data_IF_648365773113
#
_entry.id   IF_648365773113
#
_cell.length_a   1.000
_cell.length_b   1.000
_cell.length_c   1.000
_cell.angle_alpha   90.00
_cell.angle_beta   90.00
_cell.angle_gamma   90.00
#
_symmetry.space_group_name_H-M   'P 1'
#
loop_
_entity.id
_entity.type
_entity.pdbx_description
1 polymer ?
#
# COMPACT_ATOMS: atom_id res chain seq x y z
N UNK A 1 -15.38 -3.80 -53.20
CA UNK A 1 -14.77 -4.62 -52.38
C UNK A 1 -14.80 -4.15 -50.82
N UNK A 2 -15.40 -4.49 -50.31
CA UNK A 2 -16.22 -4.48 -48.65
C UNK A 2 -14.86 -5.35 -48.05
N UNK A 3 -13.84 -4.43 -47.03
CA UNK A 3 -13.05 -5.06 -46.24
C UNK A 3 -13.69 -5.69 -45.17
N UNK A 4 -13.10 -7.07 -45.04
CA UNK A 4 -13.18 -8.08 -44.37
C UNK A 4 -12.46 -7.62 -42.89
N UNK A 5 -12.68 -6.40 -42.41
CA UNK A 5 -11.85 -6.10 -40.87
C UNK A 5 -12.72 -6.63 -39.87
N UNK A 6 -12.54 -7.94 -39.05
CA UNK A 6 -12.38 -8.58 -38.41
C UNK A 6 -13.63 -7.72 -37.34
N UNK A 7 -14.79 -7.58 -37.12
CA UNK A 7 -15.69 -7.35 -36.11
C UNK A 7 -15.87 -8.68 -34.76
N UNK A 8 -14.83 -8.68 -34.31
CA UNK A 8 -14.77 -9.77 -33.08
C UNK A 8 -15.37 -8.54 -32.02
N UNK A 9 -16.36 -8.35 -32.00
CA UNK A 9 -17.26 -8.31 -30.97
C UNK A 9 -17.56 -9.71 -30.15
N UNK A 10 -16.68 -9.44 -28.83
CA UNK A 10 -16.58 -10.09 -28.00
C UNK A 10 -18.14 -10.88 -27.42
N UNK A 11 -18.41 -11.53 -27.90
CA UNK A 11 -19.76 -12.36 -27.90
C UNK A 11 -19.22 -13.84 -26.49
N UNK A 12 -20.16 -13.39 -25.10
CA UNK A 12 -19.87 -14.74 -24.31
C UNK A 12 -19.50 -15.65 -25.18
N UNK A 13 -18.91 -16.39 -25.36
CA UNK A 13 -18.74 -18.44 -26.01
C UNK A 13 -19.55 -18.90 -24.80
N UNK A 14 -20.38 -19.64 -25.30
CA UNK A 14 -21.16 -20.71 -24.26
C UNK A 14 -20.17 -21.67 -23.61
N UNK A 15 -20.35 -21.83 -22.42
CA UNK A 15 -19.63 -23.00 -21.88
C UNK A 15 -19.21 -24.27 -22.60
N UNK A 16 -19.09 -25.13 -22.69
CA UNK A 16 -18.60 -26.48 -23.57
C UNK A 16 -19.89 -27.52 -22.85
N UNK A 17 -20.46 -28.14 -23.97
CA UNK A 17 -21.46 -28.66 -23.21
C UNK A 17 -20.64 -30.06 -22.65
N UNK A 18 -19.35 -30.52 -22.16
CA UNK A 18 -18.46 -31.16 -21.07
C UNK A 18 -18.91 -30.34 -19.84
N UNK A 19 -19.10 -28.77 -19.50
CA UNK A 19 -18.83 -28.13 -18.48
C UNK A 19 -20.24 -29.08 -17.76
N UNK A 20 -21.11 -28.70 -18.96
CA UNK A 20 -22.97 -29.09 -18.03
C UNK A 20 -22.48 -30.47 -18.03
N UNK A 21 -22.23 -31.31 -18.73
CA UNK A 21 -22.17 -32.84 -18.40
C UNK A 21 -21.58 -32.86 -17.45
N UNK A 22 -20.43 -32.40 -17.04
CA UNK A 22 -19.54 -32.32 -15.64
C UNK A 22 -20.95 -31.88 -14.21
N UNK A 23 -21.24 -30.91 -14.19
CA UNK A 23 -22.13 -30.73 -13.74
C UNK A 23 -23.31 -31.20 -13.33
N UNK A 24 -23.76 -32.35 -14.13
CA UNK A 24 -25.27 -33.41 -14.19
C UNK A 24 -24.65 -34.79 -13.85
N UNK A 25 -23.31 -35.01 -13.86
CA UNK A 25 -22.35 -35.93 -12.73
C UNK A 25 -22.24 -35.89 -11.62
N UNK A 26 -22.20 -34.51 -11.34
CA UNK A 26 -21.64 -34.48 -9.93
C UNK A 26 -20.26 -34.41 -9.73
N UNK A 27 -19.27 -34.48 -10.99
CA UNK A 27 -18.17 -34.53 -10.59
C UNK A 27 -17.04 -32.92 -10.96
N UNK A 28 -17.67 -32.33 -9.87
CA UNK A 28 -17.06 -30.82 -9.35
C UNK A 28 -15.83 -30.74 -9.79
N UNK A 29 -14.70 -31.41 -9.61
CA UNK A 29 -13.34 -30.98 -10.21
C UNK A 29 -13.09 -30.76 -11.29
N UNK A 30 -13.44 -31.97 -12.21
CA UNK A 30 -13.63 -31.59 -13.94
C UNK A 30 -14.38 -30.82 -14.25
N UNK A 31 -15.41 -30.38 -13.68
CA UNK A 31 -16.14 -28.90 -13.96
C UNK A 31 -15.29 -27.85 -13.52
N UNK A 32 -14.70 -27.71 -12.49
CA UNK A 32 -14.01 -26.35 -12.36
C UNK A 32 -12.32 -26.09 -13.17
N UNK A 33 -11.80 -27.86 -13.73
CA UNK A 33 -10.89 -27.56 -14.45
C UNK A 33 -10.90 -27.49 -15.65
N UNK A 34 -12.54 -27.38 -16.69
CA UNK A 34 -12.72 -27.36 -17.81
C UNK A 34 -12.88 -25.65 -17.80
N UNK A 35 -13.73 -25.26 -16.80
CA UNK A 35 -13.76 -23.85 -16.20
C UNK A 35 -12.56 -22.87 -16.20
N UNK A 36 -11.54 -23.54 -15.73
CA UNK A 36 -10.20 -22.92 -15.55
C UNK A 36 -9.37 -23.01 -16.69
N UNK A 37 -9.56 -23.71 -17.64
CA UNK A 37 -9.42 -23.72 -19.20
C UNK A 37 -9.64 -23.38 -20.55
N UNK A 38 -11.03 -22.31 -19.93
CA UNK A 38 -11.68 -21.81 -21.01
C UNK A 38 -11.40 -20.42 -21.16
N UNK A 39 -11.27 -20.04 -22.72
CA UNK A 39 -10.42 -19.07 -22.95
C UNK A 39 -11.22 -17.57 -23.77
N UNK A 40 -12.29 -17.60 -22.78
CA UNK A 40 -13.42 -16.30 -22.54
C UNK A 40 -13.79 -16.06 -21.66
N UNK A 41 -13.86 -14.80 -21.42
CA UNK A 41 -14.31 -14.17 -19.53
C UNK A 41 -15.38 -13.35 -19.59
N UNK A 42 -16.38 -14.32 -18.85
CA UNK A 42 -17.25 -13.84 -17.47
C UNK A 42 -18.31 -14.51 -16.95
N UNK A 43 -18.42 -15.50 -15.79
CA UNK A 43 -19.37 -16.20 -15.36
C UNK A 43 -20.26 -15.28 -15.38
N UNK A 44 -21.89 -15.55 -15.87
CA UNK A 44 -22.87 -15.26 -15.78
C UNK A 44 -23.03 -15.26 -14.34
N UNK A 45 -24.16 -13.78 -13.79
CA UNK A 45 -24.26 -13.84 -11.96
C UNK A 45 -24.65 -15.01 -11.51
N UNK A 46 -25.27 -15.94 -12.02
CA UNK A 46 -25.82 -17.72 -11.61
C UNK A 46 -24.27 -18.42 -11.97
N UNK A 47 -23.45 -18.33 -11.74
CA UNK A 47 -22.40 -19.20 -12.09
C UNK A 47 -21.24 -18.76 -11.06
N UNK A 48 -21.18 -17.57 -10.01
CA UNK A 48 -20.38 -17.28 -9.09
C UNK A 48 -21.07 -18.28 -7.96
N UNK A 49 -22.12 -18.42 -7.78
CA UNK A 49 -23.02 -19.03 -6.65
C UNK A 49 -22.94 -20.43 -6.78
N UNK A 50 -22.76 -20.83 -8.26
CA UNK A 50 -22.53 -22.51 -8.95
C UNK A 50 -20.99 -22.98 -8.12
N UNK A 51 -20.49 -21.92 -8.29
CA UNK A 51 -18.58 -21.61 -8.14
C UNK A 51 -18.72 -22.15 -6.75
N UNK A 52 -19.09 -20.90 -6.09
CA UNK A 52 -18.66 -21.32 -4.50
C UNK A 52 -19.61 -22.49 -3.65
N UNK A 53 -20.39 -22.85 -4.82
CA UNK A 53 -21.47 -24.33 -4.01
C UNK A 53 -20.39 -25.47 -4.19
N UNK A 54 -19.35 -25.03 -5.54
CA UNK A 54 -18.67 -26.71 -5.97
C UNK A 54 -17.22 -26.21 -4.86
N UNK A 55 -17.03 -24.97 -4.60
CA UNK A 55 -15.74 -25.07 -3.67
C UNK A 55 -16.09 -25.48 -2.35
N UNK A 56 -17.94 -25.50 -1.65
CA UNK A 56 -17.75 -25.96 -0.53
C UNK A 56 -17.73 -27.68 -0.31
N UNK A 57 -18.15 -27.98 -1.64
CA UNK A 57 -18.64 -29.74 -1.76
C UNK A 57 -17.27 -30.35 -2.07
N UNK A 58 -16.00 -29.64 -2.81
CA UNK A 58 -14.86 -30.57 -2.92
C UNK A 58 -13.96 -30.17 -1.91
N UNK A 59 -13.88 -29.46 -1.09
CA UNK A 59 -12.75 -29.14 -0.19
C UNK A 59 -11.61 -28.35 -0.23
N UNK A 60 -11.40 -27.88 -1.75
CA UNK A 60 -10.55 -27.20 -1.91
C UNK A 60 -10.28 -26.05 -1.41
N UNK A 61 -8.75 -25.57 -0.75
CA UNK A 61 -8.27 -24.93 0.09
C UNK A 61 -8.89 -23.68 -0.46
N UNK A 62 -9.18 -22.44 0.29
CA UNK A 62 -9.76 -21.26 -0.12
C UNK A 62 -8.71 -19.77 -0.79
N UNK A 63 -7.30 -20.42 -0.01
CA UNK A 63 -6.45 -19.57 -0.69
C UNK A 63 -6.24 -19.36 -2.14
N UNK A 64 -6.02 -20.49 -2.66
CA UNK A 64 -5.17 -20.74 -3.99
C UNK A 64 -6.15 -20.41 -4.73
N UNK A 65 -7.60 -20.56 -4.98
CA UNK A 65 -8.70 -20.16 -5.68
C UNK A 65 -9.19 -19.05 -5.69
N UNK A 66 -9.10 -18.25 -3.67
CA UNK A 66 -9.42 -16.58 -4.17
C UNK A 66 -7.99 -15.63 -4.39
N UNK A 67 -6.98 -16.38 -4.43
CA UNK A 67 -5.79 -15.53 -5.41
C UNK A 67 -5.68 -15.12 -6.78
N UNK A 68 -6.24 -16.63 -7.47
CA UNK A 68 -6.33 -16.28 -8.70
C UNK A 68 -7.95 -15.79 -9.25
N UNK A 69 -8.44 -16.02 -8.44
CA UNK A 69 -10.00 -15.23 -8.56
C UNK A 69 -10.29 -14.03 -8.35
N UNK A 70 -9.45 -13.80 -7.30
CA UNK A 70 -9.27 -11.95 -7.22
C UNK A 70 -8.53 -11.54 -8.45
N UNK A 71 -7.09 -11.96 -8.70
CA UNK A 71 -6.53 -11.84 -10.22
C UNK A 71 -7.36 -11.74 -11.35
N UNK A 72 -7.96 -12.73 -11.24
CA UNK A 72 -9.00 -12.60 -12.81
C UNK A 72 -10.19 -11.59 -12.85
N UNK A 73 -10.61 -11.23 -11.24
CA UNK A 73 -11.71 -10.46 -10.70
C UNK A 73 -11.02 -9.49 -11.09
N UNK A 74 -9.67 -8.73 -10.70
CA UNK A 74 -9.37 -7.41 -11.07
C UNK A 74 -8.57 -7.53 -12.32
N UNK A 75 -8.63 -8.10 -12.89
CA UNK A 75 -8.17 -7.84 -14.80
C UNK A 75 -9.62 -8.09 -15.05
N UNK A 76 -10.72 -8.32 -14.88
CA UNK A 76 -11.95 -7.93 -15.29
C UNK A 76 -12.40 -7.13 -14.82
N UNK A 77 -12.08 -6.56 -14.09
CA UNK A 77 -12.61 -5.03 -13.37
C UNK A 77 -12.13 -3.92 -13.88
N UNK A 78 -10.78 -4.31 -14.28
CA UNK A 78 -9.99 -3.53 -15.40
C UNK A 78 -9.79 -3.58 -16.86
N UNK A 79 -10.78 -4.55 -17.40
CA UNK A 79 -10.85 -4.99 -18.91
C UNK A 79 -12.73 -4.99 -19.00
N UNK A 80 -13.72 -5.50 -17.54
CA UNK A 80 -15.16 -4.86 -18.05
C UNK A 80 -15.07 -3.02 -17.53
N UNK A 81 -13.83 -1.92 -17.68
CA UNK A 81 -14.40 -0.94 -17.93
C UNK A 81 -15.82 -0.66 -19.20
N UNK A 82 -16.31 -0.84 -18.73
CA UNK A 82 -17.55 -0.01 -19.62
C UNK A 82 -16.94 1.06 -20.06
N UNK A 83 -16.79 1.31 -21.20
CA UNK A 83 -16.54 2.28 -22.14
C UNK A 83 -17.40 3.79 -21.14
N UNK A 84 -16.14 4.81 -21.18
CA UNK A 84 -16.96 5.49 -19.91
C UNK A 84 -17.73 6.70 -20.81
N UNK A 85 -18.77 6.28 -21.20
CA UNK A 85 -19.97 6.75 -21.50
C UNK A 85 -20.42 7.47 -19.85
N UNK A 86 -20.28 8.77 -19.55
CA UNK A 86 -21.14 9.42 -18.87
C UNK A 86 -20.33 10.98 -18.91
N UNK A 87 -19.37 11.17 -18.63
CA UNK A 87 -18.39 12.39 -18.51
C UNK A 87 -16.99 12.11 -19.16
N UNK A 88 -17.04 12.81 -20.24
CA UNK A 88 -15.69 13.16 -21.54
C UNK A 88 -14.66 13.55 -20.19
N UNK A 89 -12.99 12.73 -19.70
CA UNK A 89 -12.32 13.68 -18.80
C UNK A 89 -12.34 15.12 -18.49
N UNK A 90 -12.07 15.56 -19.86
CA UNK A 90 -11.97 17.25 -20.15
C UNK A 90 -13.39 18.10 -19.26
N UNK A 91 -14.50 17.44 -19.14
CA UNK A 91 -15.55 18.10 -19.21
C UNK A 91 -15.32 17.78 -17.08
N UNK A 92 -14.63 16.89 -16.76
CA UNK A 92 -14.30 16.82 -15.11
C UNK A 92 -13.40 17.56 -14.62
N UNK A 93 -12.14 18.11 -15.54
CA UNK A 93 -11.23 19.03 -14.97
C UNK A 93 -12.14 20.20 -15.38
N UNK A 94 -12.79 20.45 -16.39
CA UNK A 94 -13.08 21.71 -16.47
C UNK A 94 -14.44 22.40 -15.69
N UNK A 95 -14.89 20.84 -15.23
CA UNK A 95 -16.14 21.30 -14.41
C UNK A 95 -15.54 21.69 -12.82
N UNK A 96 -14.37 20.67 -12.73
CA UNK A 96 -13.56 21.18 -11.34
C UNK A 96 -12.76 22.94 -11.59
N UNK A 97 -12.60 23.17 -12.47
CA UNK A 97 -11.79 24.49 -12.67
C UNK A 97 -13.11 25.52 -12.83
N UNK A 98 -14.27 24.99 -13.16
CA UNK A 98 -15.73 26.03 -13.18
C UNK A 98 -16.23 25.98 -11.74
N UNK A 99 -15.88 24.87 -10.66
CA UNK A 99 -16.83 24.74 -9.63
C UNK A 99 -18.13 24.01 -9.91
N UNK A 100 -18.30 23.29 -10.91
CA UNK A 100 -19.33 22.45 -11.31
C UNK A 100 -19.93 21.21 -10.29
N UNK A 101 -19.99 21.79 -9.02
CA UNK A 101 -20.32 20.33 -8.05
C UNK A 101 -21.23 19.43 -8.43
N UNK A 102 -22.15 19.22 -9.65
CA UNK A 102 -22.79 18.50 -10.17
C UNK A 102 -22.07 17.79 -11.04
N UNK A 103 -21.87 18.09 -11.68
CA UNK A 103 -20.73 17.52 -12.70
C UNK A 103 -19.55 16.84 -12.24
N UNK A 104 -18.84 17.58 -11.25
CA UNK A 104 -17.85 16.43 -10.17
C UNK A 104 -18.36 15.36 -9.69
N UNK A 105 -19.74 15.66 -9.09
CA UNK A 105 -20.09 14.30 -8.20
C UNK A 105 -20.51 13.12 -9.14
N UNK A 106 -21.01 13.36 -10.28
CA UNK A 106 -21.59 12.40 -10.71
C UNK A 106 -20.11 11.81 -11.83
N UNK A 107 -19.43 12.45 -12.38
CA UNK A 107 -17.95 11.78 -12.40
C UNK A 107 -17.78 11.10 -11.51
N UNK A 108 -17.61 11.25 -10.28
CA UNK A 108 -16.82 10.30 -9.39
C UNK A 108 -17.74 9.54 -8.97
N UNK A 109 -18.83 9.37 -8.32
CA UNK A 109 -20.09 8.34 -8.64
C UNK A 109 -19.69 7.22 -9.81
N UNK A 110 -19.80 7.81 -11.21
CA UNK A 110 -19.54 6.78 -12.01
C UNK A 110 -18.09 6.30 -11.93
N UNK A 111 -17.21 6.70 -11.26
CA UNK A 111 -15.47 6.05 -10.95
C UNK A 111 -16.10 5.21 -9.94
N UNK A 112 -16.97 4.66 -9.62
CA UNK A 112 -17.55 4.05 -7.76
C UNK A 112 -17.09 4.76 -6.69
N UNK A 113 -16.69 5.85 -6.47
CA UNK A 113 -16.31 6.80 -5.50
C UNK A 113 -17.76 6.55 -4.69
N UNK A 114 -18.36 6.23 -3.78
CA UNK A 114 -19.82 6.44 -3.76
C UNK A 114 -20.23 7.28 -2.70
N UNK A 115 -19.23 7.13 -1.35
CA UNK A 115 -19.09 7.85 -0.25
C UNK A 115 -19.07 9.56 -0.25
N UNK A 116 -19.77 10.53 -0.05
CA UNK A 116 -19.43 11.65 -0.06
C UNK A 116 -18.50 12.29 0.60
N UNK A 117 -17.75 11.88 2.11
CA UNK A 117 -16.77 12.48 2.43
C UNK A 117 -15.66 11.77 1.63
N UNK A 118 -16.02 11.07 0.70
CA UNK A 118 -14.46 10.41 0.08
C UNK A 118 -14.69 11.13 -1.63
N UNK A 119 -15.26 11.26 -1.73
CA UNK A 119 -15.70 12.48 -2.97
C UNK A 119 -15.31 13.68 -2.56
N UNK A 120 -15.41 14.13 -1.63
CA UNK A 120 -14.66 15.45 -1.66
C UNK A 120 -13.67 15.92 -1.42
N UNK A 121 -12.67 14.95 -0.69
CA UNK A 121 -11.24 14.49 -0.23
C UNK A 121 -10.56 14.30 -2.19
N UNK A 122 -11.18 13.66 -2.64
CA UNK A 122 -10.56 12.99 -4.14
C UNK A 122 -11.05 14.30 -4.85
N UNK A 123 -11.82 15.08 -4.87
CA UNK A 123 -12.32 16.24 -5.65
C UNK A 123 -11.33 17.77 -5.01
N UNK A 124 -11.30 18.01 -3.92
CA UNK A 124 -10.19 18.56 -3.64
C UNK A 124 -8.47 18.17 -3.42
N UNK A 125 -8.18 16.96 -3.47
CA UNK A 125 -6.45 16.43 -3.92
C UNK A 125 -6.66 16.36 -6.18
N UNK A 126 -7.87 16.35 -6.63
CA UNK A 126 -7.99 16.85 -7.82
C UNK A 126 -7.71 18.60 -8.20
N UNK A 127 -8.57 19.03 -7.61
CA UNK A 127 -8.43 20.41 -7.36
C UNK A 127 -6.59 21.04 -7.15
N UNK A 128 -5.92 20.47 -6.03
CA UNK A 128 -4.34 20.92 -5.91
C UNK A 128 -3.99 20.36 -7.18
N UNK A 129 -4.18 19.28 -7.38
CA UNK A 129 -3.17 18.92 -9.18
C UNK A 129 -3.46 19.78 -10.04
N UNK A 130 -4.77 20.35 -10.55
CA UNK A 130 -5.20 20.94 -11.34
C UNK A 130 -4.55 22.70 -10.81
N UNK A 131 -4.66 23.06 -10.16
CA UNK A 131 -3.86 24.68 -9.18
C UNK A 131 -2.64 23.80 -10.01
N UNK A 132 -1.58 22.76 -10.05
CA UNK A 132 -0.04 22.86 -10.06
C UNK A 132 0.01 22.79 -11.30
N UNK A 133 -0.61 21.86 -12.25
CA UNK A 133 -0.53 21.88 -13.34
C UNK A 133 -1.03 23.04 -14.30
N UNK A 134 -1.55 24.35 -13.88
CA UNK A 134 -1.68 25.82 -14.43
C UNK A 134 -2.40 25.82 -15.69
N UNK A 135 -1.97 26.44 -16.81
CA UNK A 135 -2.61 26.96 -17.80
C UNK A 135 -2.13 25.47 -18.80
N UNK A 136 -1.64 24.81 -18.54
CA UNK A 136 -1.28 23.62 -19.57
C UNK A 136 -1.86 22.25 -18.70
N UNK A 137 -3.06 22.38 -18.08
CA UNK A 137 -3.34 21.40 -17.37
C UNK A 137 -4.07 20.40 -18.35
N UNK A 138 -4.47 20.85 -19.48
CA UNK A 138 -4.83 19.73 -20.43
C UNK A 138 -3.85 19.27 -20.78
N UNK A 139 -2.48 19.47 -21.54
CA UNK A 139 -1.37 18.94 -21.66
C UNK A 139 -0.61 18.13 -20.75
N UNK A 140 -0.74 18.10 -19.39
CA UNK A 140 0.03 17.68 -18.38
C UNK A 140 -0.80 17.02 -17.48
N UNK A 141 -1.95 16.73 -17.77
CA UNK A 141 -3.11 15.81 -17.06
C UNK A 141 -4.22 14.72 -17.66
N UNK A 142 -4.52 15.42 -18.83
CA UNK A 142 -5.49 14.63 -19.63
C UNK A 142 -4.72 13.76 -20.40
N UNK A 143 -3.43 14.04 -21.34
CA UNK A 143 -2.84 13.14 -22.16
C UNK A 143 -2.12 11.89 -21.20
N UNK A 144 -1.15 12.55 -20.18
CA UNK A 144 -0.68 12.19 -19.18
C UNK A 144 -0.99 10.78 -19.03
N UNK A 145 -1.91 11.07 -18.16
CA UNK A 145 -2.80 10.30 -17.20
C UNK A 145 -4.31 10.12 -17.19
N UNK A 146 -4.49 8.54 -17.73
CA UNK A 146 -6.15 8.40 -17.99
C UNK A 146 -6.84 8.29 -16.74
N UNK A 147 -7.99 8.59 -16.53
CA UNK A 147 -8.86 8.44 -15.90
C UNK A 147 -9.40 7.16 -15.38
N UNK A 148 -9.09 6.06 -15.90
CA UNK A 148 -9.74 4.75 -15.71
C UNK A 148 -8.83 4.33 -14.37
N UNK A 149 -7.98 5.27 -13.85
CA UNK A 149 -7.42 4.64 -12.36
C UNK A 149 -7.27 5.49 -11.35
N UNK A 150 -7.88 6.90 -11.36
CA UNK A 150 -7.97 7.44 -9.95
C UNK A 150 -8.32 7.04 -8.95
N UNK A 151 -7.74 6.40 -8.30
CA UNK A 151 -7.29 5.70 -6.76
C UNK A 151 -6.68 6.95 -6.27
N UNK A 152 -6.65 6.91 -4.70
CA UNK A 152 -6.08 8.25 -3.83
C UNK A 152 -4.60 7.80 -4.51
N UNK A 153 -3.86 6.74 -4.49
CA UNK A 153 -2.45 6.33 -4.69
C UNK A 153 -2.27 6.97 -5.90
N UNK A 154 -3.07 6.90 -6.90
CA UNK A 154 -3.10 7.16 -8.55
C UNK A 154 -2.21 9.07 -8.15
N UNK A 155 -3.46 9.98 -7.62
CA UNK A 155 -3.15 11.02 -7.47
C UNK A 155 -1.69 11.67 -7.22
N UNK A 156 -1.24 10.61 -6.27
CA UNK A 156 -0.09 11.41 -5.26
C UNK A 156 0.96 10.61 -6.32
N UNK A 157 0.50 9.44 -7.02
CA UNK A 157 1.48 8.75 -8.08
C UNK A 157 2.09 10.30 -9.21
N UNK A 158 1.23 10.93 -9.53
CA UNK A 158 0.83 11.91 -10.45
C UNK A 158 1.84 13.09 -10.12
N UNK A 159 1.78 13.21 -9.26
CA UNK A 159 2.43 14.56 -8.11
C UNK A 159 3.89 14.23 -8.08
N UNK A 160 4.61 13.00 -7.67
CA UNK A 160 5.46 12.43 -7.72
C UNK A 160 6.13 12.01 -8.80
N UNK A 161 5.64 11.66 -10.19
CA UNK A 161 6.28 11.93 -11.07
C UNK A 161 6.51 13.05 -11.90
N UNK A 162 5.68 14.04 -11.58
CA UNK A 162 5.79 15.53 -12.02
C UNK A 162 6.50 16.18 -11.19
N UNK A 163 7.44 15.34 -10.13
CA UNK A 163 8.78 15.94 -9.10
C UNK A 163 8.31 16.83 -8.58
N UNK A 164 6.82 16.71 -8.02
CA UNK A 164 6.07 17.98 -7.21
C UNK A 164 6.09 17.02 -6.09
N UNK A 165 6.70 17.10 -5.44
CA UNK A 165 6.52 16.68 -3.92
C UNK A 165 6.09 17.78 -2.95
N UNK A 166 5.88 18.90 -2.96
CA UNK A 166 5.13 19.64 -2.57
C UNK A 166 3.59 19.52 -2.62
N UNK A 167 3.38 19.31 -3.97
CA UNK A 167 1.96 18.76 -4.71
C UNK A 167 1.77 17.72 -3.76
N UNK A 168 2.13 16.92 -3.39
CA UNK A 168 2.30 15.40 -2.78
C UNK A 168 1.23 15.26 -1.52
N UNK A 169 2.59 16.11 -1.07
CA UNK A 169 2.48 16.42 0.71
C UNK A 169 0.61 17.09 0.73
N UNK A 170 0.46 18.10 -0.23
CA UNK A 170 -0.84 18.48 -0.13
C UNK A 170 -2.13 17.77 -0.09
N UNK A 171 -2.03 16.51 -1.25
CA UNK A 171 -2.70 15.51 -1.70
C UNK A 171 -3.06 14.69 -0.42
N UNK A 172 -1.59 14.22 0.38
CA UNK A 172 -1.46 13.15 1.38
C UNK A 172 -2.36 13.70 2.85
N UNK A 173 -2.39 15.21 2.30
CA UNK A 173 -2.97 15.47 4.04
C UNK A 173 -4.98 15.44 3.10
N UNK A 174 -5.13 15.65 2.61
CA UNK A 174 -6.50 15.57 1.75
C UNK A 174 -7.37 14.39 1.63
N UNK A 175 -6.59 13.14 1.85
CA UNK A 175 -6.91 12.09 1.54
C UNK A 175 -6.53 11.23 2.44
N UNK A 176 -7.50 10.14 2.78
CA UNK A 176 -6.85 9.27 4.16
C UNK A 176 -6.14 8.22 3.12
N UNK A 177 -5.10 8.03 3.19
CA UNK A 177 -4.22 6.08 2.86
C UNK A 177 -4.46 5.49 3.75
N UNK A 178 -3.72 4.22 3.15
CA UNK A 178 -3.72 2.98 4.05
C UNK A 178 -2.03 2.74 4.30
N UNK A 179 -1.95 1.71 4.81
CA UNK A 179 -0.45 1.15 4.85
C UNK A 179 -0.52 0.86 3.12
N UNK A 180 -0.94 -0.03 2.93
CA UNK A 180 -1.04 -0.58 1.18
C UNK A 180 -1.47 0.74 0.03
N UNK A 181 -1.55 1.81 0.61
CA UNK A 181 -1.15 2.97 -0.31
C UNK A 181 0.32 3.23 -0.18
N UNK A 182 0.17 4.09 0.52
CA UNK A 182 1.93 4.33 1.01
C UNK A 182 3.10 3.19 0.52
N UNK A 183 2.78 2.41 0.63
CA UNK A 183 3.82 0.68 -0.09
C UNK A 183 3.90 0.62 -1.45
N UNK A 184 2.16 0.83 -2.12
CA UNK A 184 2.56 0.78 -3.31
C UNK A 184 3.37 2.35 -4.01
N UNK A 185 3.36 3.72 -3.41
CA UNK A 185 3.83 4.99 -3.68
C UNK A 185 4.94 5.14 -3.14
N UNK A 186 5.63 4.43 -2.33
CA UNK A 186 6.91 4.13 -1.95
C UNK A 186 8.34 4.07 -2.97
N UNK A 187 7.99 3.88 -4.06
CA UNK A 187 9.38 3.32 -5.00
C UNK A 187 9.78 5.20 -5.77
N UNK A 188 8.38 6.02 -5.48
CA UNK A 188 8.81 7.05 -5.69
C UNK A 188 8.88 8.18 -4.95
N UNK A 189 8.08 8.03 -3.66
CA UNK A 189 8.35 8.72 -2.61
C UNK A 189 9.96 8.59 -2.14
N UNK A 190 10.84 7.68 -2.58
CA UNK A 190 11.99 7.28 -1.74
C UNK A 190 13.34 7.85 -3.09
N UNK A 191 12.63 8.31 -4.44
CA UNK A 191 13.15 9.29 -5.10
C UNK A 191 14.02 10.51 -4.60
N UNK A 192 13.37 10.99 -3.70
CA UNK A 192 13.49 12.32 -2.95
C UNK A 192 14.30 12.24 -2.10
N UNK A 193 14.84 13.61 -1.65
CA UNK A 193 15.32 13.74 -0.58
C UNK A 193 14.45 13.77 0.70
N UNK A 194 15.88 12.78 1.75
CA UNK A 194 15.06 12.82 3.24
C UNK A 194 14.04 13.66 3.60
N UNK A 195 14.46 14.84 3.77
CA UNK A 195 13.51 15.68 3.99
C UNK A 195 11.84 16.55 3.67
N UNK A 196 11.78 15.98 2.08
CA UNK A 196 11.05 16.00 1.55
C UNK A 196 10.45 14.99 2.01
N UNK A 197 10.99 13.08 2.00
CA UNK A 197 10.40 12.16 2.36
C UNK A 197 9.66 12.22 3.64
N UNK A 198 10.04 13.14 4.83
CA UNK A 198 9.78 13.31 6.23
C UNK A 198 8.82 14.16 6.17
N UNK A 199 8.64 14.80 4.77
CA UNK A 199 7.38 15.87 5.13
C UNK A 199 5.99 14.82 4.61
N UNK A 200 6.26 14.40 3.83
CA UNK A 200 5.30 13.50 2.53
C UNK A 200 4.75 12.22 4.30
N UNK A 201 5.38 11.90 4.82
CA UNK A 201 5.35 11.01 5.55
C UNK A 201 4.13 11.47 6.69
N UNK A 202 4.69 12.30 6.84
CA UNK A 202 3.87 13.45 8.16
C UNK A 202 2.79 14.33 7.68
N UNK A 203 2.29 13.88 6.46
CA UNK A 203 1.10 14.19 5.67
C UNK A 203 0.35 13.09 6.08
N UNK A 204 1.03 12.25 6.08
CA UNK A 204 0.02 10.43 6.20
C UNK A 204 -0.69 10.30 7.86
N UNK A 205 -1.28 9.22 7.71
CA UNK A 205 -1.69 8.84 8.73
C UNK A 205 -1.03 8.18 9.45
N UNK A 206 -0.43 7.90 10.75
CA UNK A 206 0.11 7.29 11.23
C UNK A 206 0.28 5.58 11.31
N UNK A 207 -0.70 5.40 11.43
CA UNK A 207 -0.78 3.74 11.34
C UNK A 207 -0.64 3.34 9.94
N UNK A 208 -0.79 4.17 8.59
CA UNK A 208 -0.47 3.80 7.52
C UNK A 208 1.05 4.13 7.16
N UNK A 209 2.42 4.70 7.84
CA UNK A 209 3.48 4.78 7.35
C UNK A 209 4.20 3.33 7.91
N UNK A 210 4.58 2.65 6.93
CA UNK A 210 5.73 1.21 7.20
C UNK A 210 6.54 2.34 7.74
N UNK A 211 6.56 2.26 8.94
CA UNK A 211 8.05 2.96 9.89
C UNK A 211 9.43 1.86 9.51
N UNK A 212 9.04 0.85 9.57
CA UNK A 212 10.50 -0.28 9.17
C UNK A 212 10.79 0.01 7.77
N UNK A 213 10.37 0.70 7.00
CA UNK A 213 10.82 0.75 5.62
C UNK A 213 11.10 2.19 5.49
N UNK A 214 10.76 3.14 5.80
CA UNK A 214 11.24 4.24 6.01
C UNK A 214 12.27 5.06 6.65
N UNK A 215 12.04 4.99 7.84
CA UNK A 215 13.10 5.34 8.92
C UNK A 215 14.53 4.77 8.50
N UNK A 216 14.98 3.67 8.26
CA UNK A 216 16.24 2.93 7.69
C UNK A 216 16.56 3.98 6.47
N UNK A 217 15.21 4.24 5.35
CA UNK A 217 15.76 5.32 4.22
C UNK A 217 16.24 6.87 5.00
N UNK A 218 15.58 7.40 5.36
CA UNK A 218 15.42 8.43 6.26
C UNK A 218 17.09 8.86 6.93
N UNK A 219 17.31 7.53 7.75
CA UNK A 219 18.66 7.58 8.40
C UNK A 219 19.60 7.06 7.49
N UNK A 220 19.39 6.53 6.53
CA UNK A 220 20.63 6.47 5.36
C UNK A 220 21.40 7.52 4.50
N UNK A 221 20.02 8.22 4.05
CA UNK A 221 19.95 9.58 3.28
C UNK A 221 20.85 10.53 4.50
N UNK A 222 20.92 10.61 5.18
CA UNK A 222 22.12 12.02 6.29
C UNK A 222 21.11 12.49 7.12
N UNK A 223 19.92 12.23 7.18
CA UNK A 223 19.31 12.75 8.85
C UNK A 223 20.30 12.21 9.87
N UNK A 224 20.02 13.19 10.98
CA UNK A 224 20.37 12.94 12.19
C UNK A 224 19.44 12.16 12.89
N UNK A 225 20.31 10.99 13.84
CA UNK A 225 19.30 10.51 14.90
C UNK A 225 18.06 11.69 15.50
N UNK A 226 18.91 12.07 16.25
CA UNK A 226 18.36 12.92 17.31
C UNK A 226 17.61 14.24 16.60
N UNK A 227 17.46 14.66 15.22
CA UNK A 227 16.38 15.41 14.84
C UNK A 227 15.07 14.90 14.31
N UNK A 228 15.74 13.39 13.99
CA UNK A 228 14.41 12.44 13.36
C UNK A 228 13.50 11.92 14.65
N UNK A 229 14.63 11.69 16.10
CA UNK A 229 13.45 11.43 16.87
C UNK A 229 12.82 12.80 17.26
N UNK A 230 13.14 13.44 17.62
CA UNK A 230 12.39 15.34 18.15
C UNK A 230 11.41 14.88 17.55
N UNK A 231 11.19 15.13 15.62
CA UNK A 231 10.38 15.08 15.11
C UNK A 231 8.78 13.73 15.14
N UNK A 232 9.43 12.74 15.48
CA UNK A 232 8.69 11.28 15.75
C UNK A 232 7.82 11.78 17.44
N UNK A 233 8.74 12.40 17.82
CA UNK A 233 8.41 12.91 19.13
C UNK A 233 7.08 13.91 19.26
N UNK A 234 7.28 14.73 17.83
CA UNK A 234 5.86 15.76 18.23
C UNK A 234 4.88 15.21 17.73
N UNK A 235 5.62 13.93 16.61
CA UNK A 235 4.15 13.27 16.22
C UNK A 235 3.44 12.32 17.20
N UNK A 236 4.31 12.22 18.11
CA UNK A 236 3.49 11.20 19.03
C UNK A 236 3.36 10.02 18.53
N UNK A 237 4.76 9.38 17.70
CA UNK A 237 4.28 8.03 17.44
C UNK A 237 5.73 6.96 17.72
N UNK A 238 6.41 7.71 18.83
CA UNK A 238 7.23 6.80 20.07
C UNK A 238 6.95 5.96 20.22
N UNK A 239 5.48 5.90 20.55
CA UNK A 239 4.64 4.76 21.43
C UNK A 239 4.50 3.58 20.43
N UNK A 240 4.95 2.95 19.45
CA UNK A 240 5.38 2.11 18.53
C UNK A 240 6.53 1.82 18.53
N UNK A 241 6.88 0.35 18.47
CA UNK A 241 8.19 -0.64 18.52
C UNK A 241 8.08 -0.78 16.93
N UNK A 242 7.30 -0.45 16.28
CA UNK A 242 7.61 -0.18 14.56
C UNK A 242 8.24 0.95 14.57
N UNK A 243 7.80 2.04 15.09
CA UNK A 243 9.04 3.84 15.01
C UNK A 243 10.23 2.95 15.77
N UNK A 244 10.86 2.75 16.66
CA UNK A 244 11.38 2.61 18.03
C UNK A 244 12.41 1.38 17.81
N UNK A 245 11.82 0.62 17.01
CA UNK A 245 12.88 -0.53 16.96
C UNK A 245 14.14 -0.27 15.71
N UNK A 246 13.51 0.27 14.60
CA UNK A 246 14.66 0.56 13.18
C UNK A 246 15.59 1.59 14.39
N UNK A 247 14.86 2.73 14.76
CA UNK A 247 15.93 3.97 15.64
C UNK A 247 17.16 3.24 16.57
N UNK A 248 17.05 2.40 17.26
CA UNK A 248 17.92 1.01 17.87
C UNK A 248 19.14 0.40 16.96
N UNK A 249 18.21 0.29 16.16
CA UNK A 249 19.20 -0.57 15.11
C UNK A 249 19.70 0.04 14.70
N UNK A 250 19.50 1.36 13.51
CA UNK A 250 20.41 2.39 13.17
C UNK A 250 21.44 3.01 14.34
N UNK A 251 21.00 2.94 15.60
CA UNK A 251 22.01 3.78 16.60
C UNK A 251 23.33 2.75 16.97
N UNK A 252 22.64 1.61 16.72
CA UNK A 252 23.66 0.14 16.83
C UNK A 252 24.71 0.18 15.58
N UNK A 253 24.33 0.64 14.54
CA UNK A 253 25.19 0.30 13.02
C UNK A 253 26.45 1.92 12.79
N UNK A 254 25.85 2.65 14.10
CA UNK A 254 26.77 3.86 13.73
C UNK A 254 27.17 4.20 15.15
N UNK A 255 27.08 3.18 15.85
CA UNK A 255 28.08 2.85 17.50
C UNK A 255 27.55 3.97 18.30
N UNK A 256 26.44 4.44 18.38
CA UNK A 256 25.90 5.27 19.25
C UNK A 256 24.99 4.58 20.48
N UNK A 257 26.23 4.09 21.56
CA UNK A 257 25.55 3.44 22.81
C UNK A 257 24.88 4.03 23.27
N UNK A 258 25.24 5.30 24.14
CA UNK A 258 23.99 6.42 24.42
C UNK A 258 22.63 6.64 23.83
N UNK A 259 22.41 6.58 22.72
CA UNK A 259 21.10 6.01 22.09
C UNK A 259 20.33 4.73 22.41
N UNK A 260 21.37 3.86 21.98
CA UNK A 260 20.98 2.39 23.09
C UNK A 260 20.49 2.11 24.07
N UNK A 261 20.83 2.83 24.91
CA UNK A 261 20.68 2.59 25.93
C UNK A 261 19.27 3.36 26.33
N UNK A 262 18.99 4.75 26.52
CA UNK A 262 17.58 5.23 26.09
C UNK A 262 16.56 4.42 25.17
N UNK A 263 17.10 3.97 23.92
CA UNK A 263 16.29 3.33 23.43
C UNK A 263 15.66 1.72 24.17
N UNK A 264 16.71 1.03 24.85
CA UNK A 264 16.25 0.38 25.58
C UNK A 264 15.31 -0.01 26.79
N UNK A 265 15.47 1.54 27.55
CA UNK A 265 14.63 2.30 28.51
C UNK A 265 13.58 2.34 27.89
N UNK A 266 13.34 3.14 26.42
CA UNK A 266 11.82 3.37 26.11
C UNK A 266 11.22 2.29 25.56
N UNK A 267 12.06 0.97 25.21
CA UNK A 267 11.14 -0.22 25.08
C UNK A 267 10.77 -1.13 26.27
N UNK A 268 11.32 -0.56 27.64
CA UNK A 268 10.40 -1.24 28.99
C UNK A 268 9.04 -0.28 29.21
N UNK A 269 9.54 1.13 28.17
CA UNK A 269 8.24 2.22 28.72
C UNK A 269 7.05 1.53 27.77
N UNK A 270 7.49 1.24 26.84
CA UNK A 270 6.20 0.89 26.09
C UNK A 270 5.55 -0.47 26.32
N UNK A 271 6.45 -1.12 26.92
CA UNK A 271 5.83 -2.96 27.90
C UNK A 271 6.28 -3.77 26.80
N UNK A 272 7.82 -3.31 26.14
CA UNK A 272 7.64 -4.22 24.56
C UNK A 272 8.98 -5.39 25.15
N UNK A 273 9.86 -4.61 26.19
CA UNK A 273 10.43 -5.88 26.77
C UNK A 273 10.34 -5.24 28.43
N UNK A 274 11.05 -6.73 29.01
CA UNK A 274 10.89 -6.72 30.84
C UNK A 274 11.92 -5.55 30.69
N UNK A 275 12.00 -5.26 32.44
CA UNK A 275 12.86 -4.29 32.86
C UNK A 275 13.95 -5.16 33.47
N UNK A 276 13.73 -6.43 33.90
CA UNK A 276 14.80 -7.40 33.96
C UNK A 276 15.50 -8.17 33.03
N UNK A 277 15.09 -8.20 31.60
CA UNK A 277 15.58 -8.03 30.08
C UNK A 277 16.77 -7.16 29.50
N UNK A 278 16.04 -5.84 30.13
CA UNK A 278 16.84 -4.94 29.91
C UNK A 278 18.26 -4.81 30.79
N UNK A 279 18.13 -5.36 32.30
CA UNK A 279 19.05 -4.96 33.28
C UNK A 279 20.32 -6.14 32.88
N UNK A 280 19.62 -7.34 32.55
CA UNK A 280 20.60 -8.43 32.04
C UNK A 280 21.05 -7.72 30.91
N UNK A 281 20.74 -7.28 29.98
CA UNK A 281 21.19 -6.45 28.54
C UNK A 281 22.54 -5.52 29.11
N UNK A 282 22.22 -4.97 29.97
CA UNK A 282 22.99 -3.34 30.32
C UNK A 282 23.83 -4.11 31.65
N UNK A 283 23.58 -5.10 31.72
CA UNK A 283 24.84 -6.04 32.70
C UNK A 283 25.79 -6.47 31.90
N UNK A 284 25.38 -7.35 30.86
CA UNK A 284 26.30 -7.92 29.44
C UNK A 284 26.94 -7.14 29.14
N UNK A 285 26.84 -5.82 28.67
CA UNK A 285 27.42 -4.58 28.02
C UNK A 285 28.59 -4.13 28.97
N UNK A 286 28.16 -4.12 30.25
CA UNK A 286 29.21 -3.78 31.08
C UNK A 286 30.31 -4.66 31.41
N UNK A 287 30.24 -5.82 31.15
CA UNK A 287 31.16 -6.74 31.04
C UNK A 287 32.02 -7.42 29.91
N UNK A 288 30.97 -6.73 28.46
CA UNK A 288 31.65 -7.59 27.48
C UNK A 288 31.69 -5.99 26.55
N UNK A 289 31.08 -5.44 26.62
CA UNK A 289 31.01 -4.03 25.78
C UNK A 289 29.99 -4.20 24.83
N UNK A 290 29.15 -2.98 25.08
CA UNK A 290 28.19 -2.98 23.67
C UNK A 290 28.51 -3.01 22.51
N UNK A 291 29.50 -2.88 21.95
CA UNK A 291 29.82 -3.80 20.82
C UNK A 291 29.20 -4.97 20.25
N UNK A 292 30.43 -5.99 21.11
CA UNK A 292 30.50 -7.45 21.47
C UNK A 292 28.92 -8.24 21.64
N UNK A 293 28.53 -7.40 22.64
CA UNK A 293 26.84 -7.96 23.29
C UNK A 293 26.10 -7.83 21.57
N UNK A 294 26.25 -6.69 21.24
CA UNK A 294 24.94 -6.28 20.20
C UNK A 294 25.87 -6.81 18.89
N UNK A 295 26.41 -7.25 18.50
CA UNK A 295 27.08 -8.31 17.26
C UNK A 295 26.57 -9.35 17.01
N UNK A 296 26.94 -10.23 19.05
CA UNK A 296 26.68 -11.32 19.06
C UNK A 296 24.97 -11.69 18.96
N UNK A 297 24.30 -10.97 19.16
CA UNK A 297 22.86 -10.39 19.17
C UNK A 297 22.36 -10.47 18.07
N UNK A 298 23.03 -9.75 16.62
CA UNK A 298 23.02 -9.41 15.55
C UNK A 298 22.78 -10.92 14.98
N UNK A 299 24.38 -11.62 15.52
CA UNK A 299 25.08 -12.77 14.78
C UNK A 299 23.83 -14.23 15.41
N UNK A 300 23.03 -13.93 16.13
CA UNK A 300 22.00 -15.11 16.67
C UNK A 300 20.77 -14.71 16.21
N UNK A 301 20.59 -13.43 15.11
CA UNK A 301 19.24 -13.25 14.32
C UNK A 301 18.34 -12.45 15.63
N UNK A 302 18.65 -11.86 16.44
CA UNK A 302 18.01 -11.25 17.72
C UNK A 302 17.70 -10.11 17.55
N UNK A 303 16.86 -9.21 17.73
CA UNK A 303 16.42 -7.55 17.83
C UNK A 303 16.08 -7.74 19.26
N UNK A 304 16.62 -6.17 19.36
CA UNK A 304 16.65 -6.01 20.61
C UNK A 304 15.08 -5.66 21.07
N UNK A 305 14.52 -5.11 20.55
CA UNK A 305 12.49 -5.09 20.61
C UNK A 305 12.32 -6.89 20.90
N UNK A 306 13.04 -7.39 20.68
CA UNK A 306 12.00 -8.92 21.16
C UNK A 306 13.21 -9.49 22.41
N UNK A 307 13.80 -8.64 22.79
CA UNK A 307 14.71 -9.35 24.08
C UNK A 307 14.20 -9.85 24.69
N UNK A 308 14.73 -11.43 25.53
CA UNK A 308 13.92 -12.06 26.67
C UNK A 308 15.33 -12.34 27.64
N UNK A 309 15.35 -12.48 28.90
CA UNK A 309 16.59 -13.19 29.51
C UNK A 309 16.75 -14.81 28.43
N UNK A 310 15.87 -15.48 28.82
CA UNK A 310 16.33 -16.69 28.03
C UNK A 310 17.07 -16.41 26.54
N UNK A 311 16.70 -15.54 26.17
CA UNK A 311 17.51 -15.54 24.71
C UNK A 311 18.96 -14.51 24.66
N UNK A 312 18.65 -13.66 25.89
CA UNK A 312 20.47 -13.36 26.38
C UNK A 312 21.54 -14.48 26.99
N UNK A 313 20.97 -15.74 27.39
CA UNK A 313 21.38 -16.71 28.01
C UNK A 313 22.14 -17.35 26.89
N UNK A 314 21.56 -17.27 25.87
CA UNK A 314 22.20 -18.13 24.26
C UNK A 314 23.00 -17.36 23.82
N UNK A 315 23.91 -16.39 24.12
CA UNK A 315 25.04 -15.69 23.65
C UNK A 315 26.19 -16.16 24.28
N UNK A 316 26.35 -16.86 25.11
CA UNK A 316 27.44 -17.32 25.89
C UNK A 316 28.58 -16.88 25.49
N UNK A 317 28.18 -15.31 26.43
CA UNK A 317 29.42 -14.25 26.13
C UNK A 317 30.47 -14.68 27.52
#
# INVERSE_FOLDING_TARGET
MKSRGIDKVWRAAPLPQTFQTALEAGDWLRALHIYQRHPYHAPPSDTCDLLKTIMHATGVGVEDVKSRFNEKITLSAIFQRKAPEEVEWGVFWDALNKGDGKVISAALSGAHVSAPAQQIAIAEACAVLLKAAGKDWEEKLMESTPFATVTRSNLVQVALMMQRWDVAVDILRHVRFTRADVSIIWPLMAQFGWKEVLQMISACPKNSVPYDQVLPFILKKGCSLQTLSEHLEQARVLGDVDVVAPLISYAIETHNWDYVDRGMEHLVDIGQISAAARDAFAHLCKLHGHERVCKALKDHNLDLSKLTIKRLELLRL
#
